data_IF_278375267164
#
_entry.id   IF_278375267164
#
_cell.length_a   1.000
_cell.length_b   1.000
_cell.length_c   1.000
_cell.angle_alpha   90.00
_cell.angle_beta   90.00
_cell.angle_gamma   90.00
#
_symmetry.space_group_name_H-M   'P 1'
#
loop_
_entity.id
_entity.type
_entity.pdbx_description
1 polymer ?
#
# COMPACT_ATOMS: atom_id res chain seq x y z
N UNK A 1 -29.71 -2.08 13.61
CA UNK A 1 -28.40 -2.62 12.65
C UNK A 1 -28.53 -1.86 11.48
N UNK A 2 -29.69 -1.96 10.96
CA UNK A 2 -30.17 -1.83 9.82
C UNK A 2 -29.76 0.05 8.92
N UNK A 3 -30.03 1.09 9.98
CA UNK A 3 -30.47 2.45 9.72
C UNK A 3 -28.43 2.91 9.66
N UNK A 4 -27.63 2.29 10.36
CA UNK A 4 -26.42 2.68 10.31
C UNK A 4 -25.84 2.63 8.94
N UNK A 5 -25.91 0.94 8.37
CA UNK A 5 -25.06 0.82 7.14
C UNK A 5 -25.72 1.77 5.50
N UNK A 6 -27.29 1.90 5.95
CA UNK A 6 -27.50 2.75 5.13
C UNK A 6 -27.54 3.96 5.02
N UNK A 7 -26.98 4.83 6.51
CA UNK A 7 -26.72 6.20 6.39
C UNK A 7 -24.88 5.82 5.68
N UNK A 8 -24.33 5.09 6.38
CA UNK A 8 -23.20 5.07 5.53
C UNK A 8 -22.70 5.12 4.21
N UNK A 9 -23.73 4.20 3.23
CA UNK A 9 -23.78 3.91 2.51
C UNK A 9 -24.01 5.11 1.38
N UNK A 10 -25.39 5.40 2.21
CA UNK A 10 -25.69 6.97 1.19
C UNK A 10 -24.74 8.07 1.63
N UNK A 11 -23.79 8.33 2.43
CA UNK A 11 -22.99 9.04 2.38
C UNK A 11 -21.71 8.94 2.14
N UNK A 12 -21.50 7.53 1.74
CA UNK A 12 -20.36 7.27 1.09
C UNK A 12 -20.59 7.49 -0.86
N UNK A 13 -21.83 7.01 -0.89
CA UNK A 13 -22.51 7.33 -2.45
C UNK A 13 -22.60 8.79 -2.79
N UNK A 14 -23.09 9.80 -1.84
CA UNK A 14 -23.37 11.32 -2.17
C UNK A 14 -21.93 11.66 -2.05
N UNK A 15 -20.76 11.43 -1.17
CA UNK A 15 -19.50 12.35 -1.35
C UNK A 15 -18.94 11.79 -2.44
N UNK A 16 -19.16 10.73 -3.41
CA UNK A 16 -18.41 9.96 -4.91
C UNK A 16 -19.07 10.61 -5.71
N UNK A 17 -20.22 11.08 -5.87
CA UNK A 17 -20.78 12.16 -6.71
C UNK A 17 -20.61 13.15 -6.82
N UNK A 18 -20.02 14.10 -5.64
CA UNK A 18 -19.34 15.35 -4.86
C UNK A 18 -18.15 15.05 -5.90
N UNK A 19 -17.40 14.25 -5.40
CA UNK A 19 -15.77 14.31 -5.77
C UNK A 19 -15.73 13.96 -7.68
N UNK A 20 -16.94 13.54 -7.92
CA UNK A 20 -16.76 12.88 -9.21
C UNK A 20 -16.91 14.16 -10.18
N UNK A 21 -17.79 15.90 -9.92
CA UNK A 21 -17.29 16.44 -10.77
C UNK A 21 -17.30 17.66 -9.97
N UNK A 22 -16.69 17.91 -8.68
CA UNK A 22 -15.01 19.11 -8.62
C UNK A 22 -13.81 18.26 -8.41
N UNK A 23 -13.47 17.20 -8.95
CA UNK A 23 -12.09 16.63 -9.19
C UNK A 23 -11.26 17.93 -9.49
N UNK A 24 -11.60 18.31 -10.58
CA UNK A 24 -10.64 19.62 -10.84
C UNK A 24 -10.30 20.93 -10.01
N UNK A 25 -11.80 21.31 -9.81
CA UNK A 25 -11.52 22.27 -8.44
C UNK A 25 -10.73 22.03 -7.48
N UNK A 26 -11.02 21.06 -6.80
CA UNK A 26 -10.51 20.27 -5.51
C UNK A 26 -8.80 20.21 -6.01
N UNK A 27 -8.62 19.77 -7.24
CA UNK A 27 -6.92 19.59 -7.61
C UNK A 27 -6.52 21.10 -8.02
N UNK A 28 -7.36 22.02 -8.15
CA UNK A 28 -6.42 23.62 -8.39
C UNK A 28 -6.42 24.25 -7.04
N UNK A 29 -7.24 24.03 -5.83
CA UNK A 29 -7.03 24.15 -4.47
C UNK A 29 -6.07 24.01 -3.88
N UNK A 30 -5.88 22.32 -3.89
CA UNK A 30 -5.04 21.60 -2.73
C UNK A 30 -3.90 21.56 -3.34
N UNK A 31 -3.39 21.43 -4.85
CA UNK A 31 -2.10 21.46 -5.22
C UNK A 31 -0.74 21.96 -4.84
N UNK A 32 -0.10 21.15 -3.71
CA UNK A 32 0.54 22.29 -3.30
C UNK A 32 2.16 21.46 -3.08
N UNK A 33 2.70 20.81 -4.26
CA UNK A 33 3.79 19.60 -4.11
C UNK A 33 5.48 20.71 -3.33
N UNK A 34 5.33 21.13 -3.36
CA UNK A 34 6.41 21.55 -1.92
C UNK A 34 6.07 21.49 -0.41
N UNK A 35 4.75 21.17 -0.14
CA UNK A 35 4.35 21.21 1.13
C UNK A 35 4.66 19.88 1.78
N UNK A 36 5.41 20.21 3.34
CA UNK A 36 6.02 18.89 3.78
C UNK A 36 5.00 18.00 4.71
N UNK A 37 3.50 18.48 4.73
CA UNK A 37 2.81 17.82 5.35
C UNK A 37 2.20 17.02 4.34
N UNK A 38 2.14 17.29 3.05
CA UNK A 38 1.27 16.95 1.86
C UNK A 38 2.34 15.85 1.76
N UNK A 39 3.35 15.89 1.51
CA UNK A 39 4.42 14.98 1.16
C UNK A 39 4.31 14.13 2.03
N UNK A 40 4.86 13.98 3.65
CA UNK A 40 4.72 13.37 4.45
C UNK A 40 2.92 12.02 4.30
N UNK A 41 1.86 12.38 4.40
CA UNK A 41 1.03 12.14 4.23
C UNK A 41 0.96 11.25 3.14
N UNK A 42 1.00 11.47 2.13
CA UNK A 42 1.73 10.53 0.83
C UNK A 42 2.32 9.74 1.08
N UNK A 43 3.80 9.90 1.70
CA UNK A 43 4.46 8.80 2.37
C UNK A 43 3.78 7.63 3.38
N UNK A 44 2.79 8.38 4.52
CA UNK A 44 1.85 7.38 4.99
C UNK A 44 1.08 6.77 4.46
N UNK A 45 0.35 7.14 3.04
CA UNK A 45 -0.87 6.59 2.02
C UNK A 45 -0.05 5.55 2.17
N UNK A 46 1.29 5.16 1.84
CA UNK A 46 1.89 4.28 0.63
C UNK A 46 2.93 2.60 1.34
N UNK A 47 3.94 3.63 2.19
CA UNK A 47 4.95 2.94 3.11
C UNK A 47 4.16 1.68 3.83
N UNK A 48 2.95 1.78 4.75
CA UNK A 48 2.22 0.91 5.40
C UNK A 48 2.28 -0.50 4.67
N UNK A 49 1.75 -0.27 3.42
CA UNK A 49 1.26 -1.48 2.79
C UNK A 49 2.49 -1.99 2.26
N UNK A 50 3.74 -1.41 2.21
CA UNK A 50 5.34 -1.85 1.62
C UNK A 50 5.66 -3.20 3.20
N UNK A 51 5.68 -2.20 4.09
CA UNK A 51 5.56 -2.99 5.65
C UNK A 51 4.93 -4.13 6.01
N UNK A 52 3.89 -3.98 5.57
CA UNK A 52 2.66 -5.16 5.87
C UNK A 52 3.00 -6.53 4.73
N UNK A 53 3.58 -6.17 3.65
CA UNK A 53 4.16 -7.51 2.99
C UNK A 53 6.07 -7.72 3.11
N UNK A 54 6.51 -7.11 3.74
CA UNK A 54 7.56 -7.14 4.49
C UNK A 54 7.67 -7.69 5.88
N UNK A 55 6.65 -7.05 6.88
CA UNK A 55 6.38 -8.49 7.47
C UNK A 55 6.24 -9.49 7.07
N UNK A 56 4.65 -9.83 6.83
CA UNK A 56 4.50 -11.17 6.42
C UNK A 56 5.30 -11.79 5.40
N UNK A 57 6.34 -11.62 4.65
CA UNK A 57 7.18 -12.20 4.11
C UNK A 57 8.14 -12.92 5.30
N UNK A 58 8.67 -12.16 5.96
CA UNK A 58 9.64 -12.07 7.50
C UNK A 58 8.88 -13.27 8.27
N UNK A 59 7.82 -13.17 8.80
CA UNK A 59 7.24 -14.42 9.26
C UNK A 59 6.82 -15.98 8.51
N UNK A 60 6.46 -15.62 7.40
CA UNK A 60 6.45 -17.18 6.57
C UNK A 60 7.72 -17.17 6.44
N UNK A 61 8.46 -16.52 6.09
CA UNK A 61 10.48 -17.14 6.30
C UNK A 61 10.58 -17.86 7.40
N UNK A 62 10.38 -17.09 8.75
CA UNK A 62 10.57 -17.69 9.91
C UNK A 62 9.78 -19.14 10.59
N UNK A 63 8.50 -19.26 9.72
CA UNK A 63 7.33 -20.35 10.23
C UNK A 63 7.54 -21.10 8.92
N UNK A 64 8.59 -21.50 8.28
CA UNK A 64 8.77 -22.38 7.19
C UNK A 64 8.82 -23.50 7.79
N UNK A 65 8.42 -24.72 6.86
CA UNK A 65 8.17 -26.26 7.59
C UNK A 65 8.90 -26.97 6.56
N UNK A 66 9.09 -27.84 7.19
CA UNK A 66 9.73 -29.38 6.52
C UNK A 66 11.58 -29.05 6.15
N UNK A 67 12.25 -28.67 7.34
CA UNK A 67 13.88 -28.43 7.34
C UNK A 67 14.22 -29.55 6.60
N UNK A 68 15.29 -29.07 6.31
CA UNK A 68 16.25 -30.14 4.99
C UNK A 68 15.54 -30.78 4.19
N UNK A 69 13.97 -30.42 3.26
CA UNK A 69 13.23 -30.20 2.22
C UNK A 69 13.82 -29.47 1.22
N UNK A 70 14.02 -29.48 -0.16
CA UNK A 70 14.40 -28.83 -1.31
C UNK A 70 13.29 -27.99 -1.22
N UNK A 71 11.93 -27.91 -1.09
CA UNK A 71 10.66 -26.99 -0.86
C UNK A 71 11.30 -25.75 -0.06
N UNK A 72 11.75 -26.45 1.29
CA UNK A 72 12.32 -25.67 2.62
C UNK A 72 12.98 -24.62 2.15
N UNK A 73 14.26 -24.59 1.49
CA UNK A 73 15.33 -24.24 0.80
C UNK A 73 14.62 -23.07 -0.10
N UNK A 74 13.82 -23.55 -1.58
CA UNK A 74 13.27 -22.95 -2.39
C UNK A 74 12.69 -22.13 -1.76
N UNK A 75 11.66 -22.29 -0.70
CA UNK A 75 11.12 -21.46 0.25
C UNK A 75 11.50 -19.82 0.42
N UNK A 76 13.13 -20.69 1.20
CA UNK A 76 13.69 -19.69 1.81
C UNK A 76 14.30 -18.45 0.88
N UNK A 77 15.05 -18.91 -0.57
CA UNK A 77 15.03 -18.07 -0.98
C UNK A 77 14.17 -17.01 -1.62
N UNK A 78 13.19 -17.32 -1.37
CA UNK A 78 11.87 -16.55 -2.34
C UNK A 78 11.61 -15.81 -0.89
N UNK A 79 10.92 -15.90 0.37
CA UNK A 79 10.71 -15.06 0.66
C UNK A 79 12.05 -13.96 1.01
N UNK A 80 13.37 -14.54 1.25
CA UNK A 80 14.41 -13.88 1.28
C UNK A 80 14.35 -12.99 0.09
N UNK A 81 14.27 -13.23 -1.18
CA UNK A 81 14.11 -12.14 -2.34
C UNK A 81 13.34 -11.26 -2.12
N UNK A 82 11.97 -11.41 -1.55
CA UNK A 82 10.71 -10.44 -1.17
C UNK A 82 11.06 -9.76 -0.12
N UNK A 83 11.84 -10.32 1.01
CA UNK A 83 11.72 -9.53 2.02
C UNK A 83 12.69 -8.41 2.15
N UNK A 84 14.23 -8.27 0.89
CA UNK A 84 14.81 -7.55 0.30
C UNK A 84 14.39 -6.65 -0.52
N UNK A 85 13.32 -6.86 -1.12
CA UNK A 85 12.86 -6.11 -2.23
C UNK A 85 11.76 -5.71 -1.58
N UNK A 86 10.75 -5.82 -0.80
CA UNK A 86 9.76 -4.62 -0.11
C UNK A 86 10.33 -3.94 0.72
N UNK A 87 11.68 -4.20 1.79
CA UNK A 87 12.45 -3.19 2.48
C UNK A 87 13.06 -2.47 1.38
N UNK A 88 13.62 -3.00 0.60
CA UNK A 88 14.22 -1.78 -0.32
C UNK A 88 13.09 -0.65 -0.81
N UNK A 89 11.78 -1.33 -1.33
CA UNK A 89 11.08 -0.21 -2.03
C UNK A 89 10.45 0.51 -0.79
N UNK A 90 10.43 0.17 -0.06
CA UNK A 90 10.09 0.88 1.75
C UNK A 90 10.68 2.05 1.96
N UNK A 91 12.04 1.46 2.19
CA UNK A 91 12.96 2.57 2.11
C UNK A 91 13.23 3.51 1.33
N UNK A 92 12.86 3.07 0.27
CA UNK A 92 13.67 4.35 -1.18
C UNK A 92 12.09 4.94 -1.40
N UNK A 93 11.31 4.66 -1.02
CA UNK A 93 10.08 5.64 -0.71
C UNK A 93 10.07 6.63 0.48
N UNK A 94 10.26 6.09 1.56
CA UNK A 94 10.67 7.07 2.58
C UNK A 94 11.75 8.03 2.48
N UNK A 95 12.92 7.81 1.78
CA UNK A 95 13.91 9.07 1.25
C UNK A 95 13.51 9.59 0.31
N UNK A 96 12.65 9.26 -1.19
CA UNK A 96 12.38 9.92 -1.74
C UNK A 96 11.09 10.86 -1.34
N UNK A 97 9.98 10.42 -0.34
CA UNK A 97 9.13 11.72 0.10
C UNK A 97 9.47 12.53 0.77
N UNK A 98 10.34 12.07 1.62
CA UNK A 98 10.97 13.33 2.53
C UNK A 98 11.36 14.37 1.91
N UNK A 99 12.22 13.83 0.60
CA UNK A 99 13.16 14.38 -0.01
C UNK A 99 15.08 14.35 0.54
N UNK A 100 15.21 13.24 1.33
CA UNK A 100 16.26 13.15 1.96
C UNK A 100 17.51 12.42 1.47
N UNK A 101 18.64 12.64 2.22
CA UNK A 101 19.66 11.93 1.20
C UNK A 101 19.48 10.16 0.68
N UNK A 102 19.88 9.98 -0.35
CA UNK A 102 19.68 8.53 -0.99
C UNK A 102 20.55 7.33 -0.30
N UNK A 103 21.93 8.14 0.67
CA UNK A 103 22.66 7.04 1.45
C UNK A 103 21.89 6.84 2.60
N UNK A 104 20.80 7.22 3.14
CA UNK A 104 19.87 6.36 3.97
C UNK A 104 18.82 5.50 3.61
N UNK A 105 18.51 5.05 2.60
CA UNK A 105 17.96 3.96 1.89
C UNK A 105 18.23 2.84 2.59
N UNK A 106 20.08 2.43 2.44
CA UNK A 106 20.44 0.83 3.49
C UNK A 106 20.51 1.32 4.58
N UNK A 107 20.30 2.43 5.20
CA UNK A 107 20.15 2.61 6.81
C UNK A 107 18.31 1.86 7.02
N UNK A 108 17.59 2.95 6.34
CA UNK A 108 16.41 2.45 6.60
C UNK A 108 15.88 0.99 6.73
N UNK A 109 16.40 0.12 5.32
CA UNK A 109 15.95 -0.79 4.82
C UNK A 109 16.45 -1.74 6.05
N UNK A 110 17.96 -1.99 6.66
CA UNK A 110 18.49 -2.10 7.77
C UNK A 110 17.34 -1.94 8.73
N UNK A 111 16.65 -1.24 8.85
CA UNK A 111 15.93 -0.68 10.56
C UNK A 111 14.83 -1.73 9.73
N UNK A 112 14.05 -1.19 8.85
CA UNK A 112 12.85 -2.29 8.45
C UNK A 112 12.56 -3.87 8.87
N UNK A 113 13.80 -4.23 8.13
CA UNK A 113 14.21 -5.38 8.39
C UNK A 113 14.30 -5.83 10.03
N UNK A 114 15.04 -5.37 10.74
CA UNK A 114 15.40 -5.68 11.99
C UNK A 114 14.62 -5.28 12.89
N UNK A 115 13.49 -4.29 12.66
CA UNK A 115 11.84 -3.87 13.21
C UNK A 115 11.22 -5.01 12.75
N UNK A 116 10.57 -6.00 11.60
CA UNK A 116 9.99 -5.90 10.97
C UNK A 116 10.51 -8.34 11.83
N UNK A 117 11.94 -8.28 12.13
CA UNK A 117 12.47 -9.56 12.44
C UNK A 117 12.03 -9.43 13.81
N UNK A 118 11.66 -8.51 14.44
CA UNK A 118 11.85 -8.57 16.05
C UNK A 118 10.15 -8.69 16.17
N UNK A 119 9.26 -8.06 15.77
CA UNK A 119 7.61 -8.23 15.03
C UNK A 119 7.48 -9.59 15.43
N UNK A 120 8.22 -9.72 13.90
CA UNK A 120 8.03 -11.59 13.72
C UNK A 120 8.40 -11.72 15.17
N UNK A 121 9.40 -12.07 15.83
CA UNK A 121 9.92 -12.92 16.99
C UNK A 121 8.76 -12.97 18.01
N UNK A 122 8.19 -11.90 18.40
CA UNK A 122 6.78 -11.74 19.05
C UNK A 122 6.09 -12.90 18.78
N UNK A 123 5.08 -12.25 17.41
CA UNK A 123 4.55 -13.55 16.94
C UNK A 123 4.89 -14.92 17.16
N UNK A 124 6.00 -15.34 16.64
CA UNK A 124 6.50 -16.52 16.57
C UNK A 124 6.25 -17.30 17.96
N UNK A 125 5.46 -16.70 19.32
CA UNK A 125 4.94 -17.02 20.61
C UNK A 125 3.91 -17.79 20.69
N UNK A 126 3.08 -17.51 19.58
CA UNK A 126 1.88 -17.61 19.45
C UNK A 126 2.05 -18.88 18.64
N UNK A 127 2.00 -19.99 18.37
CA UNK A 127 2.49 -21.29 18.02
C UNK A 127 0.89 -21.83 17.36
N UNK A 128 0.56 -20.76 16.54
CA UNK A 128 -1.18 -20.91 16.13
C UNK A 128 -0.69 -20.64 14.17
N UNK A 129 -1.42 -21.71 13.58
CA UNK A 129 -1.37 -21.61 11.81
C UNK A 129 -2.17 -20.70 11.06
N UNK A 130 -2.69 -20.58 12.38
CA UNK A 130 -3.90 -18.99 11.52
C UNK A 130 -3.03 -17.81 11.70
N UNK A 131 -2.10 -18.15 12.37
CA UNK A 131 -1.20 -16.64 12.26
C UNK A 131 -0.53 -16.53 10.90
N UNK A 132 0.10 -17.54 10.08
CA UNK A 132 0.91 -18.21 8.74
C UNK A 132 -0.67 -17.40 7.90
N UNK A 133 -1.61 -18.08 8.14
CA UNK A 133 -2.72 -17.76 7.06
C UNK A 133 -2.98 -15.90 6.74
N UNK A 134 -3.04 -15.43 7.98
CA UNK A 134 -3.10 -14.17 8.42
C UNK A 134 -1.68 -13.53 7.53
N UNK A 135 -0.27 -14.27 7.41
CA UNK A 135 0.57 -13.29 7.31
C UNK A 135 0.73 -13.41 5.27
N UNK A 136 -0.08 -14.51 5.05
CA UNK A 136 -0.10 -14.92 3.55
C UNK A 136 -1.14 -14.07 2.96
N UNK A 137 -2.09 -13.80 3.75
CA UNK A 137 -3.24 -13.17 2.99
C UNK A 137 -2.68 -11.06 3.58
N UNK A 138 -1.95 -10.96 3.93
CA UNK A 138 -1.14 -10.13 4.04
C UNK A 138 -0.63 -9.66 2.60
N UNK A 139 0.38 -10.68 2.43
CA UNK A 139 1.71 -10.61 1.57
C UNK A 139 0.52 -10.75 -0.02
N UNK A 140 -0.02 -11.48 -0.29
CA UNK A 140 -1.46 -11.81 -1.41
C UNK A 140 -2.09 -10.73 -1.29
N UNK A 141 -2.53 -9.80 -0.46
CA UNK A 141 -3.41 -8.57 -0.68
C UNK A 141 -2.52 -7.58 -1.42
N UNK A 142 -1.62 -7.25 -0.90
CA UNK A 142 -0.49 -6.51 -1.37
C UNK A 142 0.17 -6.69 -2.84
N UNK A 143 0.30 -7.88 -2.78
CA UNK A 143 0.94 -8.23 -4.01
C UNK A 143 -0.47 -8.27 -5.47
N UNK A 144 -1.49 -8.65 -4.93
CA UNK A 144 -2.56 -8.03 -6.16
C UNK A 144 -2.86 -6.79 -6.34
N UNK A 145 -3.01 -5.66 -5.08
CA UNK A 145 -3.32 -4.56 -5.25
C UNK A 145 -1.98 -3.69 -6.31
N UNK A 146 -0.86 -4.30 -6.34
CA UNK A 146 -0.31 -3.78 -6.77
C UNK A 146 -0.20 -4.03 -8.31
N UNK A 147 -0.25 -5.73 -8.46
CA UNK A 147 -0.40 -6.21 -9.80
C UNK A 147 -1.98 -5.57 -10.65
N UNK A 148 -3.22 -6.09 -9.71
CA UNK A 148 -4.24 -5.27 -10.68
C UNK A 148 -4.11 -3.69 -11.25
N UNK A 149 -3.56 -3.28 -9.50
CA UNK A 149 -3.67 -1.18 -10.18
C UNK A 149 -3.06 -1.27 -10.96
N UNK A 150 -2.12 -1.45 -10.85
CA UNK A 150 -0.84 -1.77 -12.71
C UNK A 150 -1.58 -1.56 -14.08
N UNK A 151 -2.26 -3.36 -13.56
CA UNK A 151 -2.47 -3.60 -15.16
C UNK A 151 -4.02 -2.52 -15.50
N UNK A 152 -4.86 -2.20 -14.66
CA UNK A 152 -6.15 -1.08 -14.44
C UNK A 152 -5.69 0.31 -15.30
N UNK A 153 -4.61 0.64 -14.59
CA UNK A 153 -3.39 1.87 -15.16
C UNK A 153 -3.47 2.16 -16.43
N UNK A 154 -2.77 0.98 -17.05
CA UNK A 154 -2.16 0.69 -17.83
C UNK A 154 -3.56 0.56 -19.26
N UNK A 155 -4.44 -0.16 -18.66
CA UNK A 155 -5.84 0.09 -19.53
C UNK A 155 -6.94 1.81 -19.48
N UNK A 156 -6.32 2.21 -18.95
CA UNK A 156 -7.46 3.46 -18.15
C UNK A 156 -6.17 4.54 -19.04
N UNK A 157 -5.28 4.95 -19.00
CA UNK A 157 -4.90 5.87 -19.67
C UNK A 157 -5.31 7.32 -19.21
N UNK A 158 -5.93 7.98 -18.13
CA UNK A 158 -5.94 8.87 -17.75
C UNK A 158 -4.56 9.96 -17.19
N UNK A 159 -4.48 11.28 -17.49
CA UNK A 159 -3.34 11.45 -17.33
C UNK A 159 -3.38 12.80 -15.72
N UNK A 160 -2.40 12.72 -15.87
CA UNK A 160 -1.73 13.10 -14.60
C UNK A 160 -2.46 14.76 -13.93
N UNK A 161 -3.29 15.13 -12.92
CA UNK A 161 -3.14 16.82 -13.13
C UNK A 161 -1.47 17.17 -12.71
N UNK A 162 -0.57 16.45 -12.01
CA UNK A 162 0.91 17.18 -12.12
C UNK A 162 1.66 17.55 -13.52
N UNK A 163 1.23 16.47 -14.77
CA UNK A 163 1.85 16.50 -15.73
C UNK A 163 0.70 17.75 -16.47
N UNK A 164 -0.43 18.42 -16.47
CA UNK A 164 -1.06 18.50 -17.20
C UNK A 164 -0.63 20.57 -16.83
N UNK A 165 -0.65 20.34 -15.14
CA UNK A 165 0.16 21.88 -14.74
C UNK A 165 1.43 21.97 -15.17
N UNK A 166 2.34 20.63 -15.22
CA UNK A 166 3.48 21.10 -16.27
C UNK A 166 3.48 21.66 -17.57
N UNK A 167 2.68 21.22 -18.59
CA UNK A 167 2.33 21.69 -19.47
C UNK A 167 2.02 22.78 -19.96
N UNK A 168 1.13 23.41 -19.17
CA UNK A 168 -0.06 24.41 -18.84
C UNK A 168 -1.13 24.01 -19.45
N UNK A 169 -1.96 22.90 -20.05
CA UNK A 169 -2.99 22.78 -20.97
C UNK A 169 -4.07 21.92 -19.49
N UNK A 170 -4.96 22.04 -19.34
CA UNK A 170 -6.23 21.23 -18.79
C UNK A 170 -6.86 20.67 -19.90
N UNK A 171 -6.64 20.38 -21.30
CA UNK A 171 -7.54 20.16 -21.96
C UNK A 171 -7.31 18.85 -22.14
N UNK A 172 -6.37 17.73 -21.39
CA UNK A 172 -6.27 16.37 -21.44
C UNK A 172 -7.04 16.12 -20.08
N UNK A 173 -8.07 17.02 -19.37
CA UNK A 173 -8.61 16.65 -18.30
C UNK A 173 -10.00 15.65 -18.88
N UNK A 174 -9.72 14.99 -18.15
CA UNK A 174 -11.12 13.64 -18.08
C UNK A 174 -11.61 13.26 -16.54
N UNK A 175 -12.82 12.97 -16.36
CA UNK A 175 -13.55 12.13 -15.41
C UNK A 175 -12.73 11.03 -15.13
N UNK A 176 -12.41 10.61 -13.62
CA UNK A 176 -12.22 9.75 -13.19
C UNK A 176 -12.59 8.27 -14.05
N UNK A 177 -13.51 8.30 -13.76
CA UNK A 177 -14.92 7.55 -14.39
C UNK A 177 -15.00 6.93 -15.53
N UNK A 178 -13.84 7.71 -16.42
CA UNK A 178 -14.08 7.74 -18.15
C UNK A 178 -12.71 6.99 -18.64
N UNK A 179 -12.73 6.30 -19.36
CA UNK A 179 -11.26 5.38 -19.45
C UNK A 179 -10.43 6.20 -20.89
N UNK A 180 -9.88 6.27 -20.89
CA UNK A 180 -8.99 7.21 -21.98
C UNK A 180 -8.25 6.44 -23.07
N UNK A 181 -8.16 5.19 -22.59
CA UNK A 181 -7.17 4.27 -23.43
C UNK A 181 -6.05 3.49 -22.77
N UNK A 182 -5.35 3.23 -23.59
CA UNK A 182 -4.13 2.29 -23.47
C UNK A 182 -3.35 3.31 -22.96
N UNK A 183 -2.38 3.80 -21.60
CA UNK A 183 -1.46 4.38 -21.43
C UNK A 183 -0.32 4.48 -21.95
N UNK A 184 0.23 5.52 -22.54
CA UNK A 184 1.60 5.42 -23.24
C UNK A 184 2.96 6.02 -22.16
N UNK A 185 2.45 6.71 -21.10
CA UNK A 185 3.61 7.08 -19.71
C UNK A 185 2.75 6.88 -18.98
N UNK A 186 4.11 6.78 -18.05
CA UNK A 186 3.55 7.32 -16.37
C UNK A 186 2.74 8.26 -16.21
N UNK A 187 3.06 9.52 -17.08
CA UNK A 187 1.96 10.61 -16.89
C UNK A 187 0.56 10.33 -17.31
N UNK A 188 0.30 9.32 -17.78
CA UNK A 188 -1.04 8.78 -18.10
C UNK A 188 -1.79 7.83 -17.17
N UNK A 189 -0.87 7.45 -16.28
CA UNK A 189 -1.15 6.35 -14.70
C UNK A 189 -1.71 7.42 -13.53
N UNK A 190 -3.07 7.85 -13.90
CA UNK A 190 -3.57 8.24 -12.59
C UNK A 190 -4.75 7.98 -12.40
N UNK A 191 -4.90 6.86 -12.90
CA UNK A 191 -6.51 6.21 -12.44
C UNK A 191 -6.87 4.71 -12.49
N UNK A 192 -6.97 3.99 -11.63
CA UNK A 192 -6.86 4.06 -10.07
C UNK A 192 -5.90 4.51 -9.09
N UNK A 193 -6.18 5.28 -7.93
CA UNK A 193 -5.14 5.47 -6.69
C UNK A 193 -4.15 4.50 -6.10
N UNK A 194 -3.19 4.52 -6.83
CA UNK A 194 -2.28 3.46 -6.12
C UNK A 194 -2.16 4.16 -4.41
N UNK A 195 -2.08 5.14 -4.29
CA UNK A 195 -1.99 5.71 -3.23
C UNK A 195 -3.07 5.22 -1.97
N UNK A 196 -4.19 5.31 -2.14
CA UNK A 196 -5.43 5.31 -1.81
C UNK A 196 -5.63 3.47 -1.10
N UNK A 197 -5.37 2.75 -2.16
CA UNK A 197 -5.09 1.32 -2.21
C UNK A 197 -4.17 0.92 -1.27
N UNK A 198 -3.19 1.35 -1.37
CA UNK A 198 -2.03 0.54 -0.47
C UNK A 198 -2.35 1.38 0.59
N UNK A 199 -3.05 2.69 0.92
CA UNK A 199 -3.63 2.52 2.26
C UNK A 199 -4.66 2.21 2.83
N UNK A 200 -5.54 1.71 1.77
CA UNK A 200 -7.12 0.57 2.18
C UNK A 200 -5.89 -0.52 2.74
N UNK A 201 -4.75 -0.95 2.74
CA UNK A 201 -4.10 -2.41 2.65
C UNK A 201 -4.65 -2.48 4.66
N UNK A 202 -3.79 -1.07 4.91
CA UNK A 202 -4.30 -0.49 6.38
C UNK A 202 -5.35 -1.40 7.72
N UNK A 203 -6.56 -1.82 6.55
CA UNK A 203 -7.33 -2.51 7.27
C UNK A 203 -7.31 -4.36 7.50
N UNK A 204 -5.99 -4.82 6.64
CA UNK A 204 -5.78 -6.37 6.99
C UNK A 204 -5.26 -6.27 9.04
N UNK A 205 -4.87 -4.95 9.37
CA UNK A 205 -4.54 -4.67 11.04
C UNK A 205 -5.82 -5.33 11.95
N UNK A 206 -7.43 -4.88 11.40
CA UNK A 206 -8.16 -5.58 11.75
C UNK A 206 -8.45 -6.38 11.92
N UNK A 207 -7.44 -7.93 11.24
CA UNK A 207 -7.38 -9.29 11.43
C UNK A 207 -6.68 -10.05 12.87
N UNK A 208 -6.33 -8.72 13.27
CA UNK A 208 -4.87 -9.17 14.55
C UNK A 208 -5.32 -9.13 15.98
N UNK A 209 -6.78 -8.08 16.05
CA UNK A 209 -7.65 -8.54 17.40
C UNK A 209 -8.04 -10.05 17.60
N UNK A 210 -8.62 -10.63 16.56
CA UNK A 210 -9.25 -12.11 16.72
C UNK A 210 -7.96 -12.71 17.46
N UNK A 211 -6.75 -12.70 17.43
CA UNK A 211 -5.76 -13.67 17.92
C UNK A 211 -4.90 -12.95 19.21
N UNK A 212 -4.64 -12.12 19.10
CA UNK A 212 -4.00 -11.18 20.22
C UNK A 212 -4.87 -10.75 21.20
N UNK A 213 -4.91 -11.56 22.19
CA UNK A 213 -5.54 -11.68 23.76
C UNK A 213 -5.97 -9.84 24.39
N UNK A 214 -4.04 -9.32 23.95
CA UNK A 214 -4.39 -8.10 24.59
C UNK A 214 -4.85 -6.75 23.55
N UNK A 215 -5.25 -6.99 22.66
CA UNK A 215 -5.97 -6.35 21.52
C UNK A 215 -7.41 -6.83 21.31
N UNK A 216 -7.74 -7.85 22.24
CA UNK A 216 -9.39 -8.08 22.39
C UNK A 216 -9.64 -6.73 23.08
N UNK A 217 -10.96 -6.04 22.61
CA UNK A 217 -11.72 -5.20 22.98
C UNK A 217 -11.39 -5.85 24.77
N UNK A 218 -10.69 -5.39 26.37
CA UNK A 218 -11.33 -5.10 27.65
C UNK A 218 -12.66 -4.69 27.15
N UNK A 219 -13.63 -5.68 27.94
CA UNK A 219 -15.18 -4.72 27.50
C UNK A 219 -15.40 -3.67 28.92
#
# INVERSE_FOLDING_TARGET
MGNRKVILISSFAILLCIFAFTDLQISNSLYEPTNKIALFLQAIGEIPAMLIALFSSMYLFKTRKNKGSRGYYLSGIGHGVIILLFAFIASFMLVHYLTISKYLILIFMLCFIVACYMISKSWSRYDDARLRDIALIGLLSVVIVLITFNLIKLGWGRERYRHMISIGSFEGFSKWFIPQGIAKRDEFMSFPSGHSANAALVIWFSLLPEYFASLKRKK
#
